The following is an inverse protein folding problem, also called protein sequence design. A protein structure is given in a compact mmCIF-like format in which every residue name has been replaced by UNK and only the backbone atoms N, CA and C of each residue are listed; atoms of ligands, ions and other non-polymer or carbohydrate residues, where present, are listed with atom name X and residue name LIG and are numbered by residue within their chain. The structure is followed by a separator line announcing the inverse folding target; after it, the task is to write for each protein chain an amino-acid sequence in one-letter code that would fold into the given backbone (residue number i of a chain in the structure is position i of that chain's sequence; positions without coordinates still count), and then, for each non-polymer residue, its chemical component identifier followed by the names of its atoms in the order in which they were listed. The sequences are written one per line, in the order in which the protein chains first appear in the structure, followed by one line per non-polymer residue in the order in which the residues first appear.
data_IF_689074918560
#
_entry.id   IF_689074918560
#
_cell.length_a   1.000
_cell.length_b   1.000
_cell.length_c   1.000
_cell.angle_alpha   90.00
_cell.angle_beta   90.00
_cell.angle_gamma   90.00
#
_symmetry.space_group_name_H-M   'P 1'
#
loop_
_entity.id
_entity.type
_entity.pdbx_description
1 polymer ?
#
# COMPACT_ATOMS: atom_id res chain seq x y z
N UNK A 1 -4.78 -28.89 20.76
CA UNK A 1 -3.91 -29.24 19.12
C UNK A 1 -4.18 -27.42 18.42
N UNK A 2 -3.12 -26.96 18.03
CA UNK A 2 -2.32 -25.99 17.49
C UNK A 2 -3.13 -26.33 16.23
N UNK A 3 -3.80 -25.43 15.32
CA UNK A 3 -4.18 -25.31 14.14
C UNK A 3 -2.88 -25.12 13.67
N UNK A 4 -2.26 -25.60 12.68
CA UNK A 4 -1.04 -25.20 11.74
C UNK A 4 -1.54 -24.60 10.70
N UNK A 5 -1.22 -22.87 10.90
CA UNK A 5 -1.56 -21.86 10.05
C UNK A 5 -1.33 -22.32 8.42
N UNK A 6 -2.05 -23.24 7.89
CA UNK A 6 -1.49 -23.61 6.28
C UNK A 6 -1.26 -22.09 5.62
N UNK A 7 -0.43 -21.90 5.09
CA UNK A 7 -0.16 -21.06 3.95
C UNK A 7 -0.95 -20.97 3.09
N UNK A 8 -1.67 -20.09 2.55
CA UNK A 8 -2.91 -20.40 1.68
C UNK A 8 -2.60 -20.41 0.33
N UNK A 9 -0.93 -19.89 -0.01
CA UNK A 9 -0.49 -19.27 -0.83
C UNK A 9 0.55 -19.96 -1.76
N UNK A 10 0.91 -20.34 -3.06
CA UNK A 10 1.92 -21.30 -3.27
C UNK A 10 3.10 -20.25 -3.49
N UNK A 11 4.15 -20.55 -3.71
CA UNK A 11 5.46 -19.68 -3.61
C UNK A 11 5.22 -19.14 -5.01
N UNK A 12 4.84 -20.33 -6.02
CA UNK A 12 4.96 -19.54 -7.75
C UNK A 12 3.81 -18.47 -7.53
N UNK A 13 2.61 -18.23 -6.83
CA UNK A 13 1.79 -17.01 -6.74
C UNK A 13 2.47 -16.05 -5.97
N UNK A 14 3.21 -16.19 -5.05
CA UNK A 14 4.07 -15.21 -4.20
C UNK A 14 5.17 -14.23 -5.35
N UNK A 15 5.73 -15.02 -5.78
CA UNK A 15 6.75 -14.85 -6.92
C UNK A 15 5.96 -14.11 -7.92
N UNK A 16 5.00 -14.27 -8.49
CA UNK A 16 3.86 -13.68 -9.87
C UNK A 16 3.92 -11.99 -9.10
N UNK A 17 2.90 -11.85 -8.02
CA UNK A 17 2.56 -11.14 -7.67
C UNK A 17 3.70 -9.93 -7.12
N UNK A 18 5.06 -10.59 -6.91
CA UNK A 18 6.05 -9.10 -5.85
C UNK A 18 6.64 -9.30 -7.53
N UNK A 19 6.99 -10.00 -8.41
CA UNK A 19 6.98 -9.61 -9.75
C UNK A 19 6.07 -8.68 -10.45
N UNK A 20 4.91 -8.61 -10.45
CA UNK A 20 4.07 -7.41 -10.97
C UNK A 20 4.33 -6.45 -9.94
N UNK A 21 4.36 -6.43 -8.75
CA UNK A 21 4.83 -5.48 -8.09
C UNK A 21 5.92 -4.29 -8.44
N UNK A 22 6.79 -5.16 -8.74
CA UNK A 22 8.31 -4.79 -8.96
C UNK A 22 8.30 -4.40 -10.29
N UNK A 23 7.19 -4.11 -11.47
CA UNK A 23 7.14 -4.12 -12.61
C UNK A 23 6.81 -2.77 -12.95
N UNK A 24 5.48 -1.87 -11.92
CA UNK A 24 5.46 -0.61 -11.47
C UNK A 24 6.48 0.45 -12.14
N UNK A 25 7.64 0.66 -11.74
CA UNK A 25 8.61 1.81 -12.37
C UNK A 25 8.70 1.41 -13.50
N UNK A 26 8.63 -0.06 -14.13
CA UNK A 26 9.28 0.06 -15.60
C UNK A 26 7.92 0.26 -16.33
N UNK A 27 6.51 0.24 -16.35
CA UNK A 27 5.21 0.06 -16.75
C UNK A 27 4.96 1.41 -16.97
N UNK A 28 5.00 2.69 -15.50
CA UNK A 28 5.54 3.44 -15.50
C UNK A 28 6.11 4.58 -16.69
N UNK A 29 7.15 4.13 -16.86
CA UNK A 29 8.06 4.98 -17.73
C UNK A 29 8.05 4.80 -19.08
N UNK A 30 7.01 3.11 -19.42
CA UNK A 30 6.97 3.36 -20.90
C UNK A 30 5.46 4.13 -20.98
N UNK A 31 4.46 4.15 -19.81
CA UNK A 31 3.31 4.76 -20.13
C UNK A 31 3.39 6.39 -20.08
N UNK A 32 4.73 6.93 -19.62
CA UNK A 32 5.46 8.07 -19.45
C UNK A 32 6.11 8.43 -20.90
N UNK A 33 6.31 7.68 -21.35
CA UNK A 33 6.95 8.32 -22.97
C UNK A 33 6.03 7.97 -23.88
N UNK A 34 4.45 7.55 -23.81
CA UNK A 34 3.68 7.96 -24.60
C UNK A 34 2.72 9.19 -24.06
N UNK A 35 2.16 9.13 -22.65
CA UNK A 35 1.13 9.98 -22.44
C UNK A 35 1.56 11.34 -22.12
N UNK A 36 2.99 11.31 -21.52
CA UNK A 36 3.78 12.68 -21.63
C UNK A 36 3.85 13.40 -20.41
N UNK A 37 2.80 12.82 -19.48
CA UNK A 37 2.19 13.42 -18.78
C UNK A 37 1.96 12.41 -16.89
N UNK A 38 3.16 12.51 -15.89
CA UNK A 38 3.78 11.81 -14.93
C UNK A 38 2.43 11.27 -14.23
N UNK A 39 1.33 12.36 -13.70
CA UNK A 39 0.26 12.02 -13.14
C UNK A 39 -0.97 11.19 -13.52
N UNK A 40 -0.69 11.30 -15.23
CA UNK A 40 -1.59 10.33 -15.84
C UNK A 40 -0.89 9.03 -15.85
N UNK A 41 -0.21 8.56 -16.05
CA UNK A 41 1.31 7.80 -16.24
C UNK A 41 1.29 7.40 -15.01
N UNK A 42 1.27 7.73 -13.88
CA UNK A 42 1.61 6.58 -12.61
C UNK A 42 -0.12 6.32 -12.30
N UNK A 43 -1.13 6.93 -12.27
CA UNK A 43 -2.03 6.69 -12.26
C UNK A 43 -2.80 5.66 -13.19
N UNK A 44 -2.79 5.30 -14.10
CA UNK A 44 -3.07 4.22 -15.17
C UNK A 44 -2.08 3.09 -14.81
N UNK A 45 -0.87 3.63 -14.22
CA UNK A 45 -0.12 2.37 -14.03
C UNK A 45 -0.66 1.60 -12.84
N UNK A 46 -0.73 2.01 -12.02
CA UNK A 46 -1.16 2.09 -10.52
C UNK A 46 -2.61 1.37 -10.57
N UNK A 47 -3.76 2.01 -11.49
CA UNK A 47 -4.77 1.26 -11.65
C UNK A 47 -4.65 -0.40 -12.52
N UNK A 48 -3.66 -0.33 -13.60
CA UNK A 48 -3.25 -1.36 -14.05
C UNK A 48 -2.77 -2.74 -13.43
N UNK A 49 -1.46 -2.08 -12.60
CA UNK A 49 -1.45 -3.27 -11.51
C UNK A 49 -1.83 -3.58 -10.69
N UNK A 50 -2.84 -2.50 -9.88
CA UNK A 50 -4.41 -3.12 -9.15
C UNK A 50 -5.06 -4.12 -9.24
N UNK A 51 -5.44 -3.72 -10.85
CA UNK A 51 -6.37 -4.72 -11.73
C UNK A 51 -5.73 -6.37 -11.86
N UNK A 52 -4.70 -6.12 -12.10
CA UNK A 52 -3.63 -7.41 -12.19
C UNK A 52 -3.41 -8.35 -11.06
N UNK A 53 -2.94 -7.85 -9.75
CA UNK A 53 -3.21 -8.25 -9.00
C UNK A 53 -4.31 -8.64 -7.90
N UNK A 54 -5.57 -7.85 -7.85
CA UNK A 54 -6.81 -8.53 -7.67
C UNK A 54 -7.33 -9.45 -7.95
N UNK A 55 -7.32 -9.42 -9.68
CA UNK A 55 -8.15 -11.00 -10.14
C UNK A 55 -7.02 -11.94 -10.07
N UNK A 56 -5.74 -11.87 -9.94
CA UNK A 56 -4.31 -12.95 -10.28
C UNK A 56 -5.03 -13.55 -8.38
N UNK A 57 -4.92 -12.32 -7.36
CA UNK A 57 -5.03 -12.32 -6.07
C UNK A 57 -6.31 -12.78 -5.48
N UNK A 58 -7.77 -13.09 -6.36
CA UNK A 58 -8.90 -12.77 -5.98
C UNK A 58 -9.40 -13.88 -4.66
N UNK A 59 -9.52 -14.78 -4.80
CA UNK A 59 -9.44 -15.98 -3.50
C UNK A 59 -8.54 -15.12 -2.52
N UNK A 60 -7.41 -15.11 -1.97
CA UNK A 60 -7.08 -14.22 -1.25
C UNK A 60 -7.42 -13.17 -0.78
N UNK A 61 -8.14 -11.86 -1.66
CA UNK A 61 -8.82 -11.19 -1.75
C UNK A 61 -10.16 -11.37 -0.68
N UNK A 62 -10.88 -12.45 -1.33
CA UNK A 62 -12.28 -13.00 -0.99
C UNK A 62 -11.62 -13.20 0.46
N UNK A 63 -11.24 -14.14 1.13
CA UNK A 63 -11.06 -14.89 2.23
C UNK A 63 -10.96 -13.87 3.15
N UNK A 64 -9.67 -12.51 2.92
CA UNK A 64 -10.05 -11.60 3.58
C UNK A 64 -11.10 -10.64 4.01
N UNK A 65 -11.70 -10.46 2.81
CA UNK A 65 -13.20 -9.82 2.67
C UNK A 65 -13.89 -10.56 3.62
N UNK A 66 -14.47 -11.70 3.76
CA UNK A 66 -14.96 -12.60 4.30
C UNK A 66 -14.83 -12.66 5.80
N UNK A 67 -13.70 -12.53 6.17
CA UNK A 67 -13.16 -12.29 7.42
C UNK A 67 -13.65 -10.93 7.88
N UNK A 68 -12.88 -9.99 7.35
CA UNK A 68 -13.69 -8.75 8.16
C UNK A 68 -15.27 -8.60 7.78
N UNK A 69 -16.08 -8.99 7.14
CA UNK A 69 -17.30 -9.69 7.06
C UNK A 69 -18.00 -10.00 8.42
N UNK A 70 -17.21 -11.39 8.44
CA UNK A 70 -17.90 -12.10 9.37
C UNK A 70 -17.14 -11.49 11.17
N UNK A 71 -16.63 -10.06 11.20
CA UNK A 71 -15.95 -10.13 12.46
C UNK A 71 -16.06 -8.43 11.84
N UNK A 72 -17.00 -7.49 11.68
CA UNK A 72 -17.14 -6.38 11.03
C UNK A 72 -16.37 -5.05 12.67
N UNK A 73 -17.28 -5.53 14.03
CA UNK A 73 -16.50 -5.16 14.89
C UNK A 73 -14.76 -4.30 15.33
N UNK A 74 -14.11 -6.09 14.42
CA UNK A 74 -12.79 -5.60 15.02
C UNK A 74 -12.14 -4.98 13.70
N UNK A 75 -12.91 -4.96 12.49
CA UNK A 75 -12.66 -4.78 11.05
C UNK A 75 -12.71 -3.16 11.40
N UNK A 76 -14.27 -2.46 11.66
CA UNK A 76 -14.46 -0.94 12.17
C UNK A 76 -13.20 -0.62 13.14
N UNK A 77 -13.21 -0.81 14.12
CA UNK A 77 -12.32 -0.94 15.51
C UNK A 77 -10.34 -0.62 14.36
N UNK A 78 -10.14 -1.29 14.41
CA UNK A 78 -8.95 -1.26 13.41
C UNK A 78 -8.67 -0.51 12.40
N UNK A 79 -9.82 -0.50 11.42
CA UNK A 79 -9.92 1.07 10.40
C UNK A 79 -9.77 2.11 11.35
N UNK A 80 -10.21 2.45 12.36
CA UNK A 80 -10.05 3.67 13.07
C UNK A 80 -8.87 3.64 13.52
N UNK A 81 -8.18 2.63 14.72
CA UNK A 81 -6.72 2.85 14.75
C UNK A 81 -5.87 3.27 13.61
N UNK A 82 -5.89 2.07 12.54
CA UNK A 82 -5.29 2.56 11.38
C UNK A 82 -5.13 3.89 10.65
N UNK A 83 -6.18 4.57 10.19
CA UNK A 83 -6.52 5.42 10.12
C UNK A 83 -5.80 6.82 11.08
N UNK A 84 -6.04 6.44 12.71
CA UNK A 84 -5.07 7.37 13.09
C UNK A 84 -3.85 7.47 13.19
N UNK A 85 -3.29 6.20 13.40
CA UNK A 85 -1.41 6.11 13.46
C UNK A 85 -1.26 6.01 12.03
N UNK A 86 -1.77 5.90 10.42
CA UNK A 86 -1.49 6.55 9.32
C UNK A 86 -1.28 8.11 9.41
N UNK A 87 -2.43 8.85 9.78
CA UNK A 87 -2.48 9.96 10.30
C UNK A 87 -1.67 10.66 10.09
N UNK A 88 -0.97 10.25 12.06
CA UNK A 88 0.14 10.48 12.71
C UNK A 88 1.53 10.48 11.87
N UNK A 89 1.39 9.33 11.49
CA UNK A 89 3.04 9.19 10.40
C UNK A 89 3.23 9.55 9.41
N UNK A 90 1.95 9.72 8.58
CA UNK A 90 2.19 11.01 7.26
C UNK A 90 2.15 12.20 8.10
N UNK A 91 1.52 12.98 9.22
CA UNK A 91 2.30 14.18 9.42
C UNK A 91 3.26 14.20 10.13
N UNK A 92 4.24 12.98 10.76
CA UNK A 92 5.43 13.43 10.54
C UNK A 92 6.33 13.56 9.70
N UNK A 93 5.86 12.54 9.11
CA UNK A 93 6.52 12.72 7.26
C UNK A 93 6.66 14.02 6.61
N UNK A 94 5.21 14.84 6.82
CA UNK A 94 5.25 15.76 6.12
C UNK A 94 5.85 16.80 6.80
N UNK A 95 5.88 16.90 7.80
CA UNK A 95 6.60 17.83 9.19
C UNK A 95 8.07 17.90 9.12
N UNK A 96 8.52 16.73 9.22
CA UNK A 96 10.31 16.21 9.39
C UNK A 96 11.09 15.73 8.62
N UNK A 97 9.97 14.23 8.23
CA UNK A 97 11.10 13.33 7.55
C UNK A 97 11.45 13.89 5.96
N UNK A 98 9.94 14.87 5.39
CA UNK A 98 10.02 14.50 4.03
C UNK A 98 10.19 14.03 3.35
N UNK A 99 9.83 12.75 3.70
CA UNK A 99 9.90 11.50 2.56
C UNK A 99 9.06 11.69 1.49
N UNK A 100 8.99 10.79 0.64
CA UNK A 100 8.70 10.97 -0.66
C UNK A 100 7.11 9.68 -0.29
N UNK A 101 6.28 10.95 -1.04
CA UNK A 101 5.09 10.01 -0.95
C UNK A 101 4.43 9.95 -2.20
N UNK A 102 3.96 8.56 -3.14
CA UNK A 102 3.74 8.52 -4.29
C UNK A 102 2.12 9.35 -4.77
N UNK A 103 2.59 10.93 -4.69
CA UNK A 103 0.99 11.62 -4.66
C UNK A 103 0.64 12.29 -6.76
N UNK A 104 -0.38 12.47 -7.09
CA UNK A 104 -0.56 13.23 -8.22
C UNK A 104 -0.89 14.48 -8.11
N UNK A 105 0.18 15.27 -8.92
CA UNK A 105 0.45 16.44 -8.81
C UNK A 105 -0.65 17.71 -9.43
N UNK A 106 -0.76 18.41 -8.36
CA UNK A 106 -1.71 19.42 -8.41
C UNK A 106 -2.05 20.26 -9.47
N UNK A 107 -1.32 20.20 -10.34
CA UNK A 107 -1.39 21.03 -12.18
C UNK A 107 -2.25 20.35 -13.01
N UNK A 108 -1.69 19.30 -13.04
CA UNK A 108 -2.38 18.24 -14.07
C UNK A 108 -4.16 17.85 -13.23
N UNK A 109 -3.86 17.69 -12.03
CA UNK A 109 -5.37 17.22 -11.30
C UNK A 109 -6.29 18.93 -11.14
N UNK A 110 -5.62 20.02 -11.72
CA UNK A 110 -6.37 21.02 -12.06
C UNK A 110 -6.96 21.61 -13.11
N UNK A 111 -6.42 21.02 -14.24
CA UNK A 111 -6.30 21.14 -15.28
C UNK A 111 -7.59 20.05 -15.98
N UNK A 112 -8.27 19.34 -14.92
CA UNK A 112 -9.25 18.30 -15.23
C UNK A 112 -10.06 18.28 -13.58
N UNK A 113 -10.48 18.95 -13.44
CA UNK A 113 -11.24 19.44 -11.94
C UNK A 113 -12.35 18.36 -11.78
N UNK A 114 -13.29 18.15 -12.46
CA UNK A 114 -14.59 17.59 -13.11
C UNK A 114 -14.32 16.41 -12.63
N UNK A 115 -13.32 15.57 -13.01
CA UNK A 115 -12.61 14.26 -13.53
C UNK A 115 -11.90 14.07 -11.80
N UNK A 116 -11.46 14.82 -11.63
CA UNK A 116 -10.26 15.05 -10.07
C UNK A 116 -11.12 14.01 -8.96
N UNK A 117 -12.53 14.08 -8.31
CA UNK A 117 -12.70 13.33 -7.30
C UNK A 117 -12.48 11.73 -7.57
N UNK A 118 -13.31 11.72 -9.27
CA UNK A 118 -13.15 10.04 -9.54
C UNK A 118 -11.62 9.38 -9.60
N UNK A 119 -10.66 10.36 -10.11
CA UNK A 119 -9.33 9.91 -10.23
C UNK A 119 -8.27 10.16 -8.78
N UNK A 120 -8.68 10.63 -7.98
CA UNK A 120 -7.78 10.78 -6.21
C UNK A 120 -8.26 9.44 -5.87
N UNK A 121 -9.64 9.63 -5.40
CA UNK A 121 -10.05 7.93 -5.01
C UNK A 121 -9.39 7.10 -5.72
N UNK A 122 -9.75 6.54 -7.01
CA UNK A 122 -9.37 5.53 -7.49
C UNK A 122 -7.74 5.28 -7.47
N UNK A 123 -6.94 6.43 -7.60
CA UNK A 123 -5.02 6.09 -6.96
C UNK A 123 -5.17 5.53 -5.55
N UNK A 124 -6.02 6.51 -4.60
CA UNK A 124 -5.89 6.45 -3.38
C UNK A 124 -6.11 4.49 -2.89
N UNK A 125 -7.52 4.26 -3.64
CA UNK A 125 -8.48 3.10 -3.39
C UNK A 125 -7.18 1.67 -4.11
N UNK A 126 -6.63 2.21 -5.41
CA UNK A 126 -5.49 1.15 -5.88
C UNK A 126 -4.16 0.97 -5.29
N UNK A 127 -3.72 2.50 -4.62
CA UNK A 127 -2.89 2.08 -3.74
C UNK A 127 -2.86 1.36 -2.58
N UNK A 128 -3.70 1.52 -2.08
CA UNK A 128 -4.69 0.81 -0.65
C UNK A 128 -4.26 -0.83 -1.10
N UNK A 129 -4.84 -1.18 -1.95
CA UNK A 129 -4.90 -3.16 -2.55
C UNK A 129 -3.42 -3.36 -2.92
N UNK A 130 -2.72 -1.84 -4.12
CA UNK A 130 -1.64 -2.61 -4.45
C UNK A 130 -0.41 -3.17 -2.68
N UNK A 131 -0.40 -2.15 -2.08
CA UNK A 131 0.44 -2.54 -0.96
C UNK A 131 0.12 -3.86 -0.23
N UNK A 132 -0.88 -3.61 0.11
CA UNK A 132 -1.61 -4.70 1.07
C UNK A 132 -1.78 -6.08 0.71
N UNK A 133 -2.04 -5.93 -1.11
CA UNK A 133 -2.12 -7.48 -1.09
C UNK A 133 -0.62 -7.84 -1.50
N UNK A 134 0.36 -7.16 -1.99
CA UNK A 134 1.72 -7.08 -1.68
C UNK A 134 2.41 -7.89 -0.82
N UNK A 135 2.20 -6.76 0.29
CA UNK A 135 2.43 -7.50 1.52
C UNK A 135 2.23 -8.87 2.07
N UNK A 136 0.68 -8.72 2.00
CA UNK A 136 0.45 -10.05 2.18
C UNK A 136 0.76 -11.47 1.68
N UNK A 137 1.19 -11.05 0.16
CA UNK A 137 1.96 -12.42 -0.66
C UNK A 137 3.06 -12.23 0.01
N UNK A 138 4.01 -11.27 0.12
CA UNK A 138 5.44 -11.44 0.45
C UNK A 138 5.32 -12.00 2.50
N UNK A 139 4.23 -12.17 3.12
CA UNK A 139 4.68 -12.46 4.27
C UNK A 139 3.91 -13.83 4.80
N UNK A 140 3.02 -14.12 3.52
CA UNK A 140 2.42 -15.58 4.12
C UNK A 140 3.00 -16.72 4.38
N UNK A 141 4.52 -16.49 4.25
CA UNK A 141 5.09 -17.88 5.31
C UNK A 141 6.25 -17.46 6.20
N UNK A 142 5.71 -16.08 6.28
CA UNK A 142 6.02 -15.97 7.95
C UNK A 142 5.86 -16.43 8.65
N UNK A 143 5.97 -17.91 9.33
CA UNK A 143 5.91 -18.58 10.83
C UNK A 143 6.86 -18.35 11.40
N UNK A 144 6.77 -16.94 12.25
CA UNK A 144 7.70 -16.85 13.33
C UNK A 144 6.98 -17.11 14.83
N UNK A 145 6.79 -17.94 14.95
CA UNK A 145 5.10 -18.35 16.16
C UNK A 145 6.22 -17.73 17.58
N UNK A 146 4.99 -16.76 18.31
CA UNK A 146 5.05 -16.62 19.67
C UNK A 146 5.88 -15.16 19.59
N UNK A 147 6.10 -14.66 18.15
CA UNK A 147 7.05 -13.41 18.05
C UNK A 147 6.51 -12.25 17.23
N UNK A 148 5.06 -12.07 17.57
CA UNK A 148 4.48 -10.95 16.55
C UNK A 148 5.47 -9.53 16.55
N UNK A 149 5.75 -8.90 17.81
CA UNK A 149 6.45 -8.17 17.18
C UNK A 149 7.66 -8.18 16.12
N UNK A 150 8.51 -9.38 15.95
CA UNK A 150 9.07 -9.77 15.22
C UNK A 150 8.21 -9.84 13.66
N UNK A 151 7.80 -10.56 13.58
CA UNK A 151 7.22 -10.73 12.58
C UNK A 151 7.01 -9.10 12.25
N UNK A 152 5.95 -8.37 12.77
CA UNK A 152 5.64 -7.11 11.97
C UNK A 152 6.97 -6.16 11.90
N UNK A 153 8.09 -6.19 12.39
CA UNK A 153 9.01 -5.61 11.98
C UNK A 153 9.91 -5.75 11.04
N UNK A 154 10.41 -7.23 10.74
CA UNK A 154 10.46 -8.12 9.60
C UNK A 154 10.03 -7.82 8.62
N UNK A 155 9.07 -8.00 8.63
CA UNK A 155 8.11 -7.52 8.01
C UNK A 155 7.88 -6.16 7.35
N UNK A 156 8.23 -5.22 8.21
CA UNK A 156 8.02 -3.94 7.98
C UNK A 156 9.68 -3.62 7.27
N UNK A 157 10.75 -4.36 7.63
CA UNK A 157 12.13 -4.20 7.38
C UNK A 157 12.00 -4.37 5.25
N UNK A 158 11.58 -5.75 5.58
CA UNK A 158 11.55 -6.37 4.23
C UNK A 158 10.73 -5.95 2.74
N UNK A 159 9.38 -5.78 3.21
CA UNK A 159 8.38 -4.69 3.09
C UNK A 159 8.52 -3.60 2.37
N UNK A 160 9.08 -2.79 3.52
CA UNK A 160 9.31 -1.10 3.60
C UNK A 160 10.58 -1.12 2.77
N UNK A 161 11.90 -1.94 2.39
CA UNK A 161 12.75 -1.74 1.83
C UNK A 161 12.22 -1.95 0.05
N UNK A 162 11.28 -2.89 -0.30
CA UNK A 162 10.24 -3.27 -1.44
C UNK A 162 9.68 -1.70 -2.24
N UNK A 163 9.40 -1.35 -0.94
CA UNK A 163 8.30 -0.63 -1.63
C UNK A 163 8.94 1.25 -1.61
N UNK A 164 9.67 1.08 -1.53
CA UNK A 164 10.70 2.28 -1.45
C UNK A 164 11.65 2.26 -2.54
N UNK A 165 12.35 0.80 -2.92
CA UNK A 165 12.80 0.83 -3.97
C UNK A 165 12.09 0.90 -5.74
N UNK A 166 10.43 0.39 -4.82
CA UNK A 166 9.77 0.58 -6.37
C UNK A 166 9.08 2.52 -6.85
N UNK A 167 9.01 2.84 -5.03
CA UNK A 167 7.87 3.94 -5.80
C UNK A 167 9.31 4.86 -5.38
N UNK A 168 10.10 5.17 -4.66
CA UNK A 168 11.08 6.32 -4.98
C UNK A 168 12.32 6.52 -6.19
N UNK A 169 12.54 7.34 -6.65
CA UNK A 169 13.44 8.37 -7.70
C UNK A 169 14.61 7.84 -6.97
N UNK A 170 15.39 7.04 -7.85
CA UNK A 170 17.08 7.07 -7.63
C UNK A 170 17.60 7.83 -7.94
N UNK A 171 17.94 8.81 -6.84
CA UNK A 171 19.00 9.84 -6.54
C UNK A 171 19.52 11.07 -6.02
N UNK A 172 18.45 10.91 -4.79
CA UNK A 172 19.03 11.33 -4.04
C UNK A 172 18.91 10.02 -2.68
N UNK A 173 19.80 9.88 -2.37
CA UNK A 173 20.44 9.01 -0.85
C UNK A 173 19.97 9.54 0.45
N UNK A 174 19.58 10.49 0.48
CA UNK A 174 19.02 11.22 1.89
C UNK A 174 17.50 11.30 1.88
N UNK A 175 17.04 11.88 0.02
CA UNK A 175 15.15 11.08 0.01
C UNK A 175 15.19 9.45 0.64
N UNK A 176 16.11 9.00 -0.09
CA UNK A 176 15.67 7.16 -0.24
C UNK A 176 16.03 6.83 1.10
N UNK A 177 17.17 7.27 2.37
CA UNK A 177 17.03 7.09 3.79
C UNK A 177 15.51 7.24 4.33
N UNK A 178 15.22 8.45 4.20
CA UNK A 178 13.58 9.22 4.54
C UNK A 178 12.62 8.97 4.58
N UNK A 179 12.50 7.83 3.20
CA UNK A 179 11.57 7.34 2.90
C UNK A 179 11.32 6.00 3.03
N UNK A 180 12.67 5.33 2.99
CA UNK A 180 12.73 4.02 3.84
C UNK A 180 12.45 3.98 4.94
N UNK A 181 12.12 5.15 5.92
CA UNK A 181 12.22 5.16 7.62
C UNK A 181 10.95 5.24 7.30
N UNK A 182 9.87 6.16 6.93
CA UNK A 182 8.46 6.38 6.45
C UNK A 182 7.97 5.30 5.96
N UNK A 183 8.67 4.27 5.44
CA UNK A 183 8.14 3.15 4.69
C UNK A 183 7.82 2.04 5.56
N UNK A 184 8.61 1.66 6.04
CA UNK A 184 9.09 0.98 7.50
C UNK A 184 7.77 0.94 8.50
N UNK A 185 7.83 1.80 9.33
CA UNK A 185 6.89 2.15 9.87
C UNK A 185 5.41 2.34 9.46
N UNK A 186 5.37 2.18 8.34
CA UNK A 186 4.28 2.38 7.80
C UNK A 186 3.89 0.89 7.38
N UNK A 187 4.57 -0.03 6.87
CA UNK A 187 4.28 -1.50 6.57
C UNK A 187 4.41 -1.93 8.47
N UNK A 188 5.30 -1.60 9.25
CA UNK A 188 4.78 -2.30 10.50
C UNK A 188 3.48 -2.26 10.62
N UNK A 189 2.68 -0.86 10.91
CA UNK A 189 1.74 -0.43 10.97
C UNK A 189 0.35 -1.35 10.18
N UNK A 190 0.44 -1.81 8.84
CA UNK A 190 0.04 -2.29 8.14
C UNK A 190 -0.19 -3.89 8.65
N UNK A 191 1.05 -4.39 8.90
CA UNK A 191 1.48 -5.72 9.54
C UNK A 191 0.89 -5.97 10.94
N UNK A 192 1.05 -4.58 11.86
CA UNK A 192 -0.28 -4.65 13.29
C UNK A 192 -1.61 -4.81 12.94
N UNK A 193 -1.91 -4.53 11.72
CA UNK A 193 -3.71 -3.89 11.65
C UNK A 193 -3.83 -5.01 11.23
N UNK A 194 -2.99 -6.10 10.44
CA UNK A 194 -3.48 -7.55 9.87
C UNK A 194 -3.28 -8.52 11.20
N UNK A 195 -1.98 -8.53 11.83
CA UNK A 195 -2.20 -9.44 12.66
C UNK A 195 -3.62 -8.93 13.85
N UNK A 196 -3.80 -7.77 14.23
CA UNK A 196 -5.25 -7.97 15.22
C UNK A 196 -6.51 -8.13 14.40
N UNK A 197 -6.80 -8.03 13.44
CA UNK A 197 -8.06 -8.08 12.63
C UNK A 197 -8.00 -9.47 11.22
N UNK A 198 -7.14 -10.32 11.50
CA UNK A 198 -6.36 -11.19 10.63
C UNK A 198 -7.07 -10.90 9.18
N UNK A 199 -7.22 -9.46 9.09
CA UNK A 199 -7.56 -9.25 7.19
C UNK A 199 -6.57 -7.95 6.94
N UNK A 200 -6.56 -7.77 5.80
CA UNK A 200 -5.76 -6.55 5.35
C UNK A 200 -6.39 -5.38 4.86
N UNK A 201 -8.04 -5.50 4.89
CA UNK A 201 -9.21 -4.69 4.62
C UNK A 201 -8.91 -3.77 5.56
N UNK A 202 -9.04 -3.53 6.96
CA UNK A 202 -8.53 -2.13 8.05
C UNK A 202 -7.14 -1.76 7.15
N UNK A 203 -6.30 -2.37 6.81
CA UNK A 203 -5.29 -1.65 5.75
C UNK A 203 -5.36 -0.91 4.63
N UNK A 204 -6.09 -1.18 4.19
CA UNK A 204 -6.61 -0.72 2.90
C UNK A 204 -7.42 0.42 2.93
N UNK A 205 -8.51 0.32 3.72
CA UNK A 205 -9.27 1.09 3.96
C UNK A 205 -8.37 2.36 4.77
N UNK A 206 -7.71 2.02 5.33
CA UNK A 206 -7.18 3.34 6.74
C UNK A 206 -5.93 3.76 5.32
N UNK A 207 -5.65 3.26 4.93
CA UNK A 207 -4.63 3.83 4.08
C UNK A 207 -5.10 5.11 2.87
N UNK A 208 -6.32 4.18 2.01
CA UNK A 208 -7.09 4.59 1.23
C UNK A 208 -7.90 5.71 1.47
N UNK A 209 -8.03 6.26 2.67
CA UNK A 209 -8.40 7.36 3.88
C UNK A 209 -7.58 8.35 3.75
N UNK A 210 -6.42 8.16 4.46
CA UNK A 210 -5.74 8.97 4.75
C UNK A 210 -4.44 9.37 3.62
N UNK A 211 -4.47 9.04 2.05
CA UNK A 211 -3.74 9.32 0.80
C UNK A 211 -4.84 10.04 -0.09
N UNK A 212 -6.18 9.75 -0.20
CA UNK A 212 -7.48 10.53 -0.29
C UNK A 212 -7.36 11.80 0.13
N UNK A 213 -7.10 12.54 1.96
CA UNK A 213 -7.05 13.20 2.51
C UNK A 213 -6.28 14.22 2.33
N UNK A 214 -4.63 13.35 1.84
CA UNK A 214 -3.26 13.78 1.87
C UNK A 214 -3.63 14.72 0.34
N UNK A 215 -3.95 13.92 -0.21
CA UNK A 215 -4.41 14.50 -1.83
C UNK A 215 -5.28 15.82 -2.01
N UNK A 216 -5.98 15.63 -1.24
CA UNK A 216 -7.02 16.56 -1.18
C UNK A 216 -6.29 18.15 -1.00
N UNK A 217 -5.89 17.81 0.26
CA UNK A 217 -4.80 18.74 1.17
C UNK A 217 -3.94 19.23 0.41
N UNK A 218 -3.22 18.51 -0.20
CA UNK A 218 -1.74 19.15 -1.35
C UNK A 218 -2.38 19.11 -2.25
N UNK A 219 -3.67 19.58 -3.01
CA UNK A 219 -4.08 19.67 -4.36
C UNK A 219 -5.10 21.12 -4.23
N UNK A 220 -5.70 21.14 -3.35
CA UNK A 220 -6.89 22.15 -3.36
C UNK A 220 -6.80 22.81 -1.85
N UNK A 221 -5.94 23.04 -1.02
CA UNK A 221 -5.73 23.45 -0.37
C UNK A 221 -4.27 24.78 -0.17
#
# INVERSE_FOLDING_TARGET
MHVKYQSSLSLKRIIISLCVFCMIPVVYRLVLMVAGNETAAMTFTLNLTGLILIIYDWNLFGIHYNRAKANPKDALIYTIVGTIMIAILTWINQTFLKGYIPLPDAATVNNYLFSAPAVLLAYSVVLGFIVNISFKCLTDHLDIRDREALIILASGFLFGILYTAVFVPFGDLGLLVRTYLYNVLLICTMSYLYNQSHSFIPGIISFTIIMLLLQYMTIFA
#
